data_IF_182184773965
#
_entry.id   IF_182184773965
#
_cell.length_a   1.000
_cell.length_b   1.000
_cell.length_c   1.000
_cell.angle_alpha   90.00
_cell.angle_beta   90.00
_cell.angle_gamma   90.00
#
_symmetry.space_group_name_H-M   'P 1'
#
loop_
_entity.id
_entity.type
_entity.pdbx_description
1 polymer ?
#
# COMPACT_ATOMS: atom_id res chain seq x y z
N UNK A 1 -24.35 9.43 2.28
CA UNK A 1 -25.92 8.95 4.01
C UNK A 1 -25.32 7.38 3.92
N UNK A 2 -25.12 6.38 2.86
CA UNK A 2 -24.71 4.94 3.58
C UNK A 2 -23.40 5.24 4.31
N UNK A 3 -21.78 5.49 4.40
CA UNK A 3 -21.26 5.66 5.02
C UNK A 3 -21.41 6.01 6.40
N UNK A 4 -22.03 7.02 7.02
CA UNK A 4 -22.28 7.60 8.49
C UNK A 4 -23.15 6.04 9.20
N UNK A 5 -23.89 5.28 9.08
CA UNK A 5 -24.49 4.00 9.34
C UNK A 5 -23.58 2.67 9.35
N UNK A 6 -22.24 2.30 8.66
CA UNK A 6 -21.22 1.78 8.61
C UNK A 6 -20.25 2.78 10.07
N UNK A 7 -20.27 3.53 10.11
CA UNK A 7 -19.66 4.27 11.15
C UNK A 7 -20.38 3.97 12.61
N UNK A 8 -21.55 4.22 12.60
CA UNK A 8 -22.56 3.61 13.53
C UNK A 8 -22.23 2.50 13.83
N UNK A 9 -22.46 1.57 12.93
CA UNK A 9 -22.25 -0.10 13.27
C UNK A 9 -21.01 -0.39 13.88
N UNK A 10 -20.12 0.45 13.44
CA UNK A 10 -18.63 -0.19 13.83
C UNK A 10 -18.42 0.30 15.39
N UNK A 11 -19.06 1.76 16.05
CA UNK A 11 -18.86 2.09 16.82
C UNK A 11 -19.66 1.46 17.67
N UNK A 12 -21.07 1.37 17.51
CA UNK A 12 -22.31 0.98 18.46
C UNK A 12 -21.60 -0.99 18.62
N UNK A 13 -21.32 -1.59 17.78
CA UNK A 13 -21.50 -2.79 17.23
C UNK A 13 -19.90 -3.70 18.01
N UNK A 14 -19.03 -2.45 17.95
CA UNK A 14 -17.76 -3.29 18.31
C UNK A 14 -17.96 -3.48 19.71
N UNK A 15 -18.22 -2.28 20.70
CA UNK A 15 -18.80 -2.46 22.26
C UNK A 15 -19.91 -3.51 22.62
N UNK A 16 -20.67 -3.87 21.64
CA UNK A 16 -21.96 -5.20 21.60
C UNK A 16 -20.99 -6.00 21.70
N UNK A 17 -20.48 -6.66 20.85
CA UNK A 17 -19.51 -7.77 20.56
C UNK A 17 -18.49 -8.06 21.84
N UNK A 18 -17.70 -7.16 22.02
CA UNK A 18 -17.47 -7.45 23.64
C UNK A 18 -17.76 -7.55 24.79
N UNK A 19 -19.02 -6.86 24.92
CA UNK A 19 -19.49 -7.14 26.14
C UNK A 19 -20.66 -8.45 25.89
N UNK A 20 -20.82 -8.62 24.68
CA UNK A 20 -21.49 -9.64 24.93
C UNK A 20 -20.51 -11.19 24.84
N UNK A 21 -19.92 -11.24 24.05
CA UNK A 21 -18.60 -12.26 23.93
C UNK A 21 -17.59 -12.71 24.82
N UNK A 22 -17.05 -11.62 25.04
CA UNK A 22 -15.39 -11.55 26.09
C UNK A 22 -16.05 -11.61 26.98
N UNK A 23 -16.58 -10.28 27.95
CA UNK A 23 -16.25 -10.22 29.24
C UNK A 23 -17.59 -9.07 29.38
N UNK A 24 -18.81 -9.72 30.21
CA UNK A 24 -19.71 -8.25 30.38
C UNK A 24 -19.40 -7.40 31.71
N UNK A 25 -18.13 -7.39 31.49
CA UNK A 25 -17.79 -6.38 32.58
C UNK A 25 -17.35 -4.78 32.67
N UNK A 26 -17.46 -4.15 33.28
CA UNK A 26 -17.19 -2.71 32.22
C UNK A 26 -15.65 -2.04 31.81
N UNK A 27 -14.96 -2.84 32.32
CA UNK A 27 -13.75 -3.20 31.53
C UNK A 27 -13.77 -3.02 30.61
N UNK A 28 -14.28 -4.52 29.59
CA UNK A 28 -14.80 -4.73 28.13
C UNK A 28 -15.57 -3.81 27.17
N UNK A 29 -16.37 -3.62 27.86
CA UNK A 29 -16.85 -1.99 27.55
C UNK A 29 -16.21 -1.02 26.61
N UNK A 30 -14.82 -0.55 27.87
CA UNK A 30 -14.03 0.32 27.48
C UNK A 30 -13.12 0.21 26.39
N UNK A 31 -12.66 -1.14 25.92
CA UNK A 31 -11.69 -1.90 25.96
C UNK A 31 -12.51 -2.30 23.85
N UNK A 32 -13.83 -2.15 24.23
CA UNK A 32 -14.80 -2.53 22.94
C UNK A 32 -14.80 -0.81 22.29
N UNK A 33 -15.07 0.09 23.15
CA UNK A 33 -15.26 1.71 22.60
C UNK A 33 -13.59 2.11 21.89
N UNK A 34 -12.53 1.30 22.38
CA UNK A 34 -11.43 1.97 22.15
C UNK A 34 -10.95 1.44 21.05
N UNK A 35 -11.58 -0.10 20.57
CA UNK A 35 -11.36 -1.05 19.17
C UNK A 35 -12.08 -0.15 17.97
N UNK A 36 -13.31 0.38 18.72
CA UNK A 36 -13.92 1.12 17.40
C UNK A 36 -13.93 2.07 17.14
N UNK A 37 -13.57 3.11 18.28
CA UNK A 37 -12.66 4.34 17.66
C UNK A 37 -11.33 4.22 16.87
N UNK A 38 -10.73 3.08 17.32
CA UNK A 38 -9.62 2.90 16.00
C UNK A 38 -9.75 2.76 14.83
N UNK A 39 -11.04 1.63 14.51
CA UNK A 39 -11.49 1.33 13.28
C UNK A 39 -12.09 2.41 12.42
N UNK A 40 -12.82 3.27 13.31
CA UNK A 40 -13.11 4.47 12.76
C UNK A 40 -12.30 5.50 12.55
N UNK A 41 -11.35 5.87 13.46
CA UNK A 41 -10.08 6.38 13.13
C UNK A 41 -9.18 5.83 11.59
N UNK A 42 -8.70 4.77 11.53
CA UNK A 42 -8.23 4.54 10.35
C UNK A 42 -9.05 4.51 9.14
N UNK A 43 -10.42 3.88 9.62
CA UNK A 43 -11.21 4.55 8.02
C UNK A 43 -11.25 6.09 7.64
N UNK A 44 -11.26 6.98 9.01
CA UNK A 44 -11.38 8.18 8.61
C UNK A 44 -9.79 8.69 7.92
N UNK A 45 -8.83 8.01 8.27
CA UNK A 45 -7.56 8.40 7.63
C UNK A 45 -7.34 7.35 5.82
N UNK A 46 -8.26 6.24 5.78
CA UNK A 46 -8.20 5.96 4.59
C UNK A 46 -8.69 6.64 3.67
N UNK A 47 -9.48 7.27 4.05
CA UNK A 47 -10.85 8.18 3.17
C UNK A 47 -9.96 9.27 2.27
N UNK A 48 -9.16 9.47 3.14
CA UNK A 48 -8.24 10.86 2.59
C UNK A 48 -7.33 10.44 1.13
N UNK A 49 -7.28 8.98 1.45
CA UNK A 49 -6.07 8.35 0.09
C UNK A 49 -6.96 7.93 -1.00
N UNK A 50 -6.38 8.22 -2.32
CA UNK A 50 -6.68 8.32 -3.08
C UNK A 50 -6.79 6.01 -3.56
N UNK A 51 -8.29 5.83 -4.13
CA UNK A 51 -7.90 4.39 -4.23
C UNK A 51 -6.65 3.54 -5.29
N UNK A 52 -6.56 4.60 -5.85
CA UNK A 52 -4.86 4.04 -6.58
C UNK A 52 -3.97 3.73 -6.14
N UNK A 53 -3.50 4.76 -5.00
CA UNK A 53 -2.55 5.08 -4.16
C UNK A 53 -2.43 4.24 -3.53
N UNK A 54 -3.67 3.81 -2.75
CA UNK A 54 -3.95 2.42 -2.14
C UNK A 54 -3.58 1.34 -2.71
N UNK A 55 -3.93 1.04 -3.96
CA UNK A 55 -3.17 -0.39 -4.54
C UNK A 55 -1.84 -0.43 -5.37
N UNK A 56 -1.48 1.06 -5.08
CA UNK A 56 0.54 1.12 -5.78
C UNK A 56 0.93 0.42 -4.13
N UNK A 57 0.22 1.20 -2.97
CA UNK A 57 0.85 0.59 -1.81
C UNK A 57 0.65 -0.79 -1.70
N UNK A 58 -0.18 -1.05 -1.97
CA UNK A 58 -0.31 -3.00 -1.55
C UNK A 58 0.73 -3.63 -2.66
N UNK A 59 0.47 -2.92 -3.34
CA UNK A 59 1.63 -3.59 -4.80
C UNK A 59 3.00 -3.35 -4.19
N UNK A 60 3.40 -2.29 -3.77
CA UNK A 60 4.83 -2.43 -3.21
C UNK A 60 5.50 -3.25 -2.04
N UNK A 61 3.89 -3.33 -0.99
CA UNK A 61 4.36 -4.19 -0.19
C UNK A 61 4.42 -5.63 -0.41
N UNK A 62 3.91 -5.76 -1.47
CA UNK A 62 3.91 -7.21 -1.48
C UNK A 62 4.87 -7.88 -2.56
N UNK A 63 5.55 -6.80 -3.07
CA UNK A 63 6.81 -6.69 -4.10
C UNK A 63 8.07 -6.65 -2.93
N UNK A 64 8.17 -6.33 -1.46
CA UNK A 64 8.89 -5.64 -0.68
C UNK A 64 8.92 -7.70 -0.16
N UNK A 65 7.76 -8.07 0.51
CA UNK A 65 7.71 -9.36 0.61
C UNK A 65 8.22 -10.35 0.12
N UNK A 66 7.82 -10.49 -1.71
CA UNK A 66 8.77 -11.19 -2.17
C UNK A 66 10.32 -11.00 -2.05
N UNK A 67 10.91 -10.18 -2.13
CA UNK A 67 12.16 -9.54 -2.08
C UNK A 67 13.04 -9.71 -0.90
N UNK A 68 12.22 -10.23 0.16
CA UNK A 68 12.82 -11.12 1.24
C UNK A 68 13.79 -12.28 0.82
N UNK A 69 12.81 -13.18 -0.02
CA UNK A 69 13.53 -14.64 -0.56
C UNK A 69 14.90 -14.79 -1.29
N UNK A 70 15.28 -13.83 -2.56
CA UNK A 70 16.44 -13.25 -3.12
C UNK A 70 17.46 -12.66 -1.55
N UNK A 71 16.91 -12.10 -0.65
CA UNK A 71 18.03 -11.27 0.21
C UNK A 71 17.98 -12.13 1.35
N UNK A 72 17.71 -12.99 1.76
CA UNK A 72 17.39 -14.76 2.01
C UNK A 72 18.62 -15.43 1.76
N UNK A 73 18.66 -15.24 0.52
CA UNK A 73 19.02 -16.24 -0.09
C UNK A 73 20.70 -15.69 -0.64
N UNK A 74 20.80 -14.34 -0.60
CA UNK A 74 22.11 -13.77 -0.16
C UNK A 74 22.97 -13.94 0.85
N UNK A 75 21.90 -13.98 1.83
CA UNK A 75 22.61 -13.74 3.46
C UNK A 75 22.95 -15.01 3.51
N UNK A 76 22.10 -16.35 3.09
CA UNK A 76 22.83 -17.89 3.42
C UNK A 76 24.17 -17.85 2.58
N UNK A 77 24.32 -16.67 1.20
CA UNK A 77 25.71 -17.32 0.92
C UNK A 77 26.86 -16.94 1.72
N UNK A 78 26.91 -15.66 2.56
CA UNK A 78 27.80 -15.22 3.44
C UNK A 78 28.57 -16.21 3.96
N UNK A 79 27.80 -17.31 4.38
CA UNK A 79 27.93 -18.38 5.12
C UNK A 79 28.67 -18.34 6.69
N UNK A 80 28.04 -16.95 7.06
CA UNK A 80 28.54 -17.22 8.58
C UNK A 80 27.67 -17.30 9.76
N UNK A 81 28.03 -18.13 10.42
CA UNK A 81 26.89 -18.79 11.17
C UNK A 81 25.86 -17.88 12.21
N UNK A 82 26.63 -16.83 12.80
CA UNK A 82 26.31 -16.41 13.87
C UNK A 82 25.24 -15.08 12.96
N UNK A 83 25.69 -14.51 11.54
CA UNK A 83 24.48 -14.16 10.77
C UNK A 83 23.04 -14.62 10.23
N UNK A 84 23.22 -16.15 9.43
CA UNK A 84 22.36 -16.47 9.43
C UNK A 84 21.35 -16.64 10.62
N UNK A 85 21.78 -17.48 12.02
CA UNK A 85 21.30 -17.54 13.24
C UNK A 85 20.05 -16.18 13.64
N UNK A 86 21.08 -14.87 13.38
CA UNK A 86 20.12 -13.64 13.66
C UNK A 86 18.86 -13.43 12.54
N UNK A 87 19.47 -13.96 11.12
CA UNK A 87 18.72 -13.74 10.01
C UNK A 87 17.33 -14.35 10.39
N UNK A 88 17.48 -15.91 10.75
CA UNK A 88 16.20 -16.76 10.85
C UNK A 88 15.30 -16.02 11.73
N UNK A 89 15.68 -15.53 12.87
CA UNK A 89 15.25 -14.97 14.33
C UNK A 89 14.47 -14.12 14.02
N UNK A 90 15.19 -13.04 13.13
CA UNK A 90 14.28 -11.62 12.85
C UNK A 90 13.23 -12.20 11.78
N UNK A 91 13.41 -13.20 10.71
CA UNK A 91 12.78 -13.08 9.77
C UNK A 91 11.60 -12.26 9.02
N UNK A 92 10.61 -12.30 10.48
CA UNK A 92 9.33 -11.83 10.23
C UNK A 92 9.58 -10.12 10.12
N UNK A 93 10.47 -10.00 11.18
CA UNK A 93 10.74 -8.27 11.66
C UNK A 93 11.20 -7.74 10.32
N UNK A 94 12.14 -8.47 9.44
CA UNK A 94 12.82 -7.92 7.93
C UNK A 94 11.98 -8.36 7.59
N UNK A 95 11.00 -9.24 6.88
CA UNK A 95 9.64 -9.21 6.09
C UNK A 95 9.01 -8.40 6.17
N UNK A 96 8.41 -8.10 7.31
CA UNK A 96 7.45 -6.49 7.43
C UNK A 96 8.15 -5.31 7.46
N UNK A 97 9.53 -5.10 7.98
CA UNK A 97 10.05 -3.74 7.71
C UNK A 97 10.14 -3.68 5.83
N UNK A 98 10.78 -5.17 5.20
CA UNK A 98 10.70 -4.75 3.95
C UNK A 98 9.58 -4.37 2.86
N UNK A 99 8.50 -5.21 3.85
CA UNK A 99 6.78 -4.64 3.14
C UNK A 99 6.59 -3.17 3.44
N UNK A 100 7.21 -2.87 3.93
CA UNK A 100 6.90 -1.42 4.83
C UNK A 100 7.68 -0.38 3.53
N UNK A 101 8.95 -0.48 3.80
CA UNK A 101 9.99 -0.51 2.71
C UNK A 101 9.30 -0.27 0.95
N UNK A 102 8.93 -1.24 0.78
CA UNK A 102 8.23 -1.46 -0.42
C UNK A 102 6.97 -0.26 -0.96
N UNK A 103 6.10 -0.23 0.33
CA UNK A 103 5.22 0.66 0.41
C UNK A 103 5.42 1.89 0.31
N UNK A 104 6.15 2.48 1.15
CA UNK A 104 7.02 3.41 1.37
C UNK A 104 7.13 4.10 -0.36
N UNK A 105 8.13 3.56 -0.44
CA UNK A 105 8.91 4.10 -2.03
C UNK A 105 7.58 4.04 -3.35
N UNK A 106 6.94 3.05 -2.99
CA UNK A 106 5.95 3.23 -4.28
C UNK A 106 4.97 3.88 -4.01
N UNK A 107 4.50 4.89 -2.71
CA UNK A 107 3.42 6.10 -2.30
C UNK A 107 4.66 6.92 -2.51
N UNK A 108 6.07 6.91 -2.15
CA UNK A 108 6.65 7.79 -2.75
C UNK A 108 7.22 8.54 -4.12
N UNK A 109 6.83 7.21 -5.00
CA UNK A 109 7.36 7.84 -6.73
C UNK A 109 6.26 7.59 -7.60
N UNK A 110 5.19 7.20 -6.97
CA UNK A 110 3.92 7.16 -7.60
C UNK A 110 3.64 8.72 -8.34
N UNK A 111 3.73 9.68 -8.12
CA UNK A 111 3.34 10.98 -8.77
C UNK A 111 4.81 11.70 -9.36
N UNK A 112 5.63 10.89 -9.00
CA UNK A 112 6.72 11.02 -10.55
C UNK A 112 6.99 10.25 -11.38
N UNK A 113 6.12 8.51 -11.46
CA UNK A 113 5.69 8.13 -12.44
C UNK A 113 4.71 8.62 -13.65
N UNK A 114 3.61 9.25 -12.91
CA UNK A 114 2.28 10.37 -13.39
C UNK A 114 2.77 10.95 -14.21
N UNK A 115 4.00 12.01 -13.72
CA UNK A 115 4.44 12.97 -14.58
C UNK A 115 5.49 12.78 -15.73
N UNK A 116 6.49 11.35 -15.40
CA UNK A 116 6.80 10.63 -16.55
C UNK A 116 6.31 10.56 -17.70
N UNK A 117 4.94 9.35 -17.38
CA UNK A 117 4.00 9.22 -18.52
C UNK A 117 3.42 10.62 -19.48
N UNK A 118 3.33 11.29 -18.58
CA UNK A 118 2.39 12.78 -19.36
C UNK A 118 3.62 13.26 -20.53
N UNK A 119 4.62 13.21 -20.31
CA UNK A 119 5.71 13.91 -20.77
C UNK A 119 6.15 12.75 -22.26
N UNK A 120 6.14 11.95 -21.93
CA UNK A 120 6.73 10.45 -22.94
C UNK A 120 5.50 10.82 -23.64
N UNK A 121 3.80 10.81 -23.22
CA UNK A 121 2.97 10.96 -24.56
C UNK A 121 2.93 12.38 -24.84
N UNK A 122 3.31 13.18 -24.43
CA UNK A 122 3.50 14.71 -25.05
C UNK A 122 4.49 14.53 -26.08
N UNK A 123 5.67 14.61 -25.91
CA UNK A 123 6.95 13.63 -26.42
C UNK A 123 6.65 12.95 -28.07
N UNK A 124 5.68 12.04 -27.93
CA UNK A 124 5.09 11.40 -28.77
C UNK A 124 4.07 11.70 -29.79
N UNK A 125 3.26 13.35 -29.03
CA UNK A 125 2.52 13.97 -29.75
C UNK A 125 3.19 14.88 -30.90
N UNK A 126 4.17 15.03 -30.06
CA UNK A 126 5.10 16.12 -31.22
C UNK A 126 6.21 15.66 -32.24
N UNK A 127 6.16 14.39 -32.42
CA UNK A 127 6.78 13.34 -33.44
C UNK A 127 5.94 13.00 -34.44
N UNK A 128 4.60 13.16 -34.04
CA UNK A 128 3.72 12.64 -34.95
C UNK A 128 3.12 13.58 -35.85
N UNK A 129 3.35 15.22 -35.36
CA UNK A 129 3.04 16.56 -35.92
C UNK A 129 3.96 16.91 -37.27
N UNK A 130 5.28 15.89 -37.07
CA UNK A 130 6.62 16.22 -38.30
C UNK A 130 6.03 15.62 -39.66
N UNK A 131 5.24 14.81 -39.70
CA UNK A 131 4.85 13.54 -40.64
C UNK A 131 3.53 14.54 -41.39
N UNK A 132 3.67 15.71 -42.05
CA UNK A 132 3.38 16.07 -42.66
C UNK A 132 3.32 14.87 -44.11
N UNK A 133 2.17 14.23 -44.41
CA UNK A 133 2.02 13.20 -45.56
C UNK A 133 1.62 14.56 -46.40
N UNK A 134 2.52 14.49 -47.46
CA UNK A 134 2.18 15.75 -48.30
C UNK A 134 1.82 14.67 -49.50
N UNK A 135 0.65 15.15 -50.62
CA UNK A 135 0.35 14.16 -51.23
C UNK A 135 1.07 14.52 -52.48
N UNK A 136 1.83 13.43 -53.42
CA UNK A 136 2.94 14.04 -54.77
C UNK A 136 1.90 14.34 -55.73
N UNK A 137 0.68 14.54 -55.49
CA UNK A 137 -0.29 15.39 -56.94
C UNK A 137 -0.21 16.55 -56.64
N UNK A 138 0.35 17.52 -55.85
CA UNK A 138 1.11 18.86 -55.88
C UNK A 138 2.31 19.06 -55.97
N UNK A 139 3.04 18.11 -56.82
CA UNK A 139 4.80 18.59 -56.94
C UNK A 139 4.73 18.28 -58.31
N UNK A 140 3.76 17.74 -59.22
CA UNK A 140 3.97 17.82 -60.55
C UNK A 140 2.83 18.68 -61.49
#
# INVERSE_FOLDING_TARGET
MSLWIFRALALLGSPLLVYLQINPTPKGILVGVLVGGFIVGVEAMLRKIDLITLFAAGLGAALGIILYKPLSYLVAQVNHDTLNKYWGDYALLIQCALAFLGMSVTIAKFPELDTLDRDVLAAGKKRGQALKVLDTSAIV
#
